data_IF_898375111834
#
_entry.id   IF_898375111834
#
_cell.length_a   1.000
_cell.length_b   1.000
_cell.length_c   1.000
_cell.angle_alpha   90.00
_cell.angle_beta   90.00
_cell.angle_gamma   90.00
#
_symmetry.space_group_name_H-M   'P 1'
#
loop_
_entity.id
_entity.type
_entity.pdbx_description
1 polymer ?
#
# COMPACT_ATOMS: atom_id res chain seq x y z
N UNK A 1 -4.93 21.17 -4.68
CA UNK A 1 -4.22 21.16 -3.45
C UNK A 1 -2.73 21.68 -3.95
N UNK A 2 -1.97 22.30 -3.11
CA UNK A 2 -0.89 22.28 -3.13
C UNK A 2 0.50 21.14 -3.18
N UNK A 3 1.83 21.38 -3.86
CA UNK A 3 2.21 20.53 -3.23
C UNK A 3 3.01 19.94 -2.32
N UNK A 4 2.72 20.43 -1.39
CA UNK A 4 3.11 19.86 -0.27
C UNK A 4 1.59 19.59 0.93
N UNK A 5 0.96 20.12 0.35
CA UNK A 5 -0.62 19.59 0.73
C UNK A 5 -0.72 18.11 -0.10
N UNK A 6 -0.16 18.03 -1.17
CA UNK A 6 -0.22 17.09 -1.67
C UNK A 6 0.53 15.56 -1.01
N UNK A 7 1.57 16.18 -0.97
CA UNK A 7 2.80 15.50 -0.27
C UNK A 7 2.29 15.00 1.73
N UNK A 8 1.19 15.32 1.89
CA UNK A 8 1.23 15.33 3.22
C UNK A 8 0.55 13.98 3.19
N UNK A 9 -0.79 14.45 2.50
CA UNK A 9 -2.14 13.87 1.82
C UNK A 9 -1.24 12.24 1.45
N UNK A 10 -0.64 12.26 0.41
CA UNK A 10 -0.39 10.97 -0.03
C UNK A 10 0.62 10.27 1.03
N UNK A 11 1.72 11.09 1.58
CA UNK A 11 2.51 9.68 2.92
C UNK A 11 1.08 9.59 3.55
N UNK A 12 -0.25 10.41 4.24
CA UNK A 12 -0.98 9.96 4.90
C UNK A 12 -1.89 8.81 4.37
N UNK A 13 -1.38 8.46 3.17
CA UNK A 13 -2.25 7.63 2.29
C UNK A 13 -1.44 6.32 2.62
N UNK A 14 -0.11 6.54 1.95
CA UNK A 14 0.42 5.01 1.86
C UNK A 14 1.26 4.32 2.92
N UNK A 15 1.69 5.73 3.80
CA UNK A 15 2.45 5.15 5.33
C UNK A 15 1.95 4.09 6.31
N UNK A 16 0.75 4.32 6.26
CA UNK A 16 -0.16 2.87 6.81
C UNK A 16 -0.22 2.36 6.48
N UNK A 17 -0.35 2.04 5.12
CA UNK A 17 -0.37 0.44 4.25
C UNK A 17 1.20 0.32 4.38
N UNK A 18 2.56 1.00 4.49
CA UNK A 18 4.27 0.41 4.63
C UNK A 18 4.45 -0.34 6.00
N UNK A 19 3.69 0.32 7.11
CA UNK A 19 3.58 -0.12 8.63
C UNK A 19 2.53 -1.28 8.57
N UNK A 20 1.58 -1.44 8.52
CA UNK A 20 0.57 -2.58 8.26
C UNK A 20 1.29 -4.22 7.51
N UNK A 21 2.17 -3.22 6.38
CA UNK A 21 2.63 -4.64 5.01
C UNK A 21 3.90 -5.22 6.00
N UNK A 22 4.72 -3.97 6.79
CA UNK A 22 5.66 -4.54 7.06
C UNK A 22 5.33 -5.75 8.70
N UNK A 23 4.53 -5.46 9.21
CA UNK A 23 4.41 -6.15 10.12
C UNK A 23 3.53 -7.83 10.03
N UNK A 24 2.77 -7.60 8.63
CA UNK A 24 2.47 -8.71 8.10
C UNK A 24 4.00 -9.40 7.72
N UNK A 25 4.63 -8.78 6.80
CA UNK A 25 5.85 -9.48 6.59
C UNK A 25 6.83 -9.79 7.22
N UNK A 26 7.27 -9.64 8.41
CA UNK A 26 7.82 -9.73 9.65
C UNK A 26 7.00 -11.22 10.53
N UNK A 27 6.08 -11.13 10.60
CA UNK A 27 5.23 -12.39 11.12
C UNK A 27 5.00 -13.16 9.68
N UNK A 28 5.55 -13.11 8.51
CA UNK A 28 5.26 -14.25 7.67
C UNK A 28 6.84 -14.66 7.62
N UNK A 29 8.03 -13.77 7.72
CA UNK A 29 9.22 -14.21 7.80
C UNK A 29 9.86 -14.79 9.15
N UNK A 30 8.96 -14.50 10.09
CA UNK A 30 8.99 -15.32 11.33
C UNK A 30 7.91 -16.84 11.48
N UNK A 31 7.42 -16.99 10.67
CA UNK A 31 6.92 -18.41 9.99
C UNK A 31 5.87 -18.41 11.86
N UNK A 32 4.89 -17.44 11.94
CA UNK A 32 3.99 -17.55 13.09
C UNK A 32 2.83 -16.96 12.55
N UNK A 33 1.64 -17.99 12.37
CA UNK A 33 0.38 -18.38 12.10
C UNK A 33 -0.45 -17.17 12.32
N UNK A 34 -0.65 -17.45 14.12
CA UNK A 34 -0.84 -16.33 14.48
C UNK A 34 -1.02 -15.06 14.40
N UNK A 35 0.52 -14.55 14.44
CA UNK A 35 0.55 -13.15 13.85
C UNK A 35 0.16 -13.04 12.34
N UNK A 36 -0.01 -14.02 11.49
CA UNK A 36 0.33 -13.70 10.14
C UNK A 36 -1.42 -13.18 10.22
N UNK A 37 -2.13 -14.33 10.68
CA UNK A 37 -3.86 -13.87 10.91
C UNK A 37 -3.95 -12.40 11.81
N UNK A 38 -3.30 -12.12 12.29
CA UNK A 38 -3.49 -10.63 13.57
C UNK A 38 -3.17 -9.65 12.99
N UNK A 39 -2.02 -9.15 12.04
CA UNK A 39 -1.59 -8.68 11.07
C UNK A 39 -2.03 -8.35 9.57
N UNK A 40 -3.16 -9.49 9.10
CA UNK A 40 -3.71 -9.44 7.99
C UNK A 40 -4.84 -8.25 8.27
N UNK A 41 -5.37 -8.31 9.24
CA UNK A 41 -6.38 -7.59 9.31
C UNK A 41 -6.15 -6.17 9.06
N UNK A 42 -5.12 -5.52 10.01
CA UNK A 42 -4.76 -3.86 10.01
C UNK A 42 -4.05 -3.53 8.69
N UNK A 43 -3.61 -4.68 7.97
CA UNK A 43 -3.27 -4.62 6.74
C UNK A 43 -4.32 -3.99 5.37
N UNK A 44 -5.57 -5.08 5.69
CA UNK A 44 -6.91 -5.14 4.83
C UNK A 44 -7.27 -3.79 4.67
N UNK A 45 -7.65 -2.83 5.76
CA UNK A 45 -8.36 -1.52 6.56
C UNK A 45 -7.23 -0.67 6.12
N UNK A 46 -6.09 -0.89 5.96
CA UNK A 46 -5.35 0.10 5.34
C UNK A 46 -4.87 0.47 4.31
N UNK A 47 -4.89 -0.59 3.45
CA UNK A 47 -5.27 -1.03 1.99
C UNK A 47 -6.45 -0.60 1.45
N UNK A 48 -7.34 -0.95 2.04
CA UNK A 48 -8.97 -0.43 1.87
C UNK A 48 -9.00 1.36 1.54
N UNK A 49 -8.33 1.63 2.50
CA UNK A 49 -8.41 2.97 3.20
C UNK A 49 -7.47 3.92 2.57
N UNK A 50 -6.35 3.68 1.78
CA UNK A 50 -5.49 4.13 0.85
C UNK A 50 -5.84 4.03 -0.65
N UNK A 51 -6.83 2.78 -0.89
CA UNK A 51 -7.51 2.91 -2.30
C UNK A 51 -8.71 3.43 -2.27
N UNK A 52 -9.69 3.91 -1.20
CA UNK A 52 -10.77 4.88 -0.71
C UNK A 52 -10.00 6.37 -1.25
N UNK A 53 -8.86 6.80 -0.44
CA UNK A 53 -8.50 7.65 -0.81
C UNK A 53 -7.95 8.19 -1.90
N UNK A 54 -7.18 7.41 -2.68
CA UNK A 54 -7.02 7.28 -4.15
C UNK A 54 -8.08 7.68 -4.87
N UNK A 55 -9.07 7.24 -5.05
CA UNK A 55 -10.26 7.02 -5.48
C UNK A 55 -11.13 8.26 -5.42
N UNK A 56 -10.58 9.05 -4.74
CA UNK A 56 -11.68 10.09 -3.84
C UNK A 56 -11.51 11.16 -4.94
N UNK A 57 -12.73 11.16 -5.72
CA UNK A 57 -12.68 12.19 -7.01
C UNK A 57 -13.27 13.80 -6.40
N UNK A 58 -13.42 14.05 -5.09
CA UNK A 58 -13.16 15.67 -4.68
C UNK A 58 -11.59 15.93 -4.30
N UNK A 59 -10.75 15.20 -4.57
CA UNK A 59 -9.11 14.73 -4.08
C UNK A 59 -8.67 15.66 -5.98
N UNK A 60 -8.37 16.58 -5.80
CA UNK A 60 -7.72 17.20 -6.86
C UNK A 60 -6.19 17.58 -6.49
N UNK A 61 -5.43 16.80 -7.38
CA UNK A 61 -4.18 16.58 -7.39
C UNK A 61 -3.27 17.73 -8.32
N UNK A 62 -2.37 18.56 -7.70
CA UNK A 62 -1.88 19.68 -8.28
C UNK A 62 -1.16 18.88 -10.07
N UNK A 63 -1.51 19.54 -10.70
CA UNK A 63 -0.81 19.69 -12.09
C UNK A 63 0.38 18.90 -12.25
N UNK A 64 1.03 18.45 -11.32
CA UNK A 64 2.42 18.02 -11.73
C UNK A 64 2.82 16.71 -11.30
N UNK A 65 1.35 16.24 -10.72
CA UNK A 65 1.00 15.16 -10.96
C UNK A 65 0.06 14.45 -11.84
N UNK A 66 0.61 13.23 -12.38
CA UNK A 66 0.00 12.05 -13.41
C UNK A 66 -1.10 11.34 -12.70
N UNK A 67 -2.49 11.47 -12.94
CA UNK A 67 -3.68 11.20 -12.87
C UNK A 67 -3.24 9.30 -12.59
N UNK A 68 -2.45 9.05 -13.83
CA UNK A 68 -2.40 7.52 -13.80
C UNK A 68 -1.42 6.80 -13.19
N UNK A 69 -0.69 7.86 -12.23
CA UNK A 69 0.24 6.86 -11.12
C UNK A 69 -0.49 6.89 -10.10
N UNK A 70 -1.43 7.81 -9.74
CA UNK A 70 -2.68 7.50 -8.83
C UNK A 70 -3.93 6.36 -8.99
N UNK A 71 -4.52 6.20 -10.22
CA UNK A 71 -4.64 5.23 -10.47
C UNK A 71 -4.29 3.93 -10.58
N UNK A 72 -2.89 3.63 -10.70
CA UNK A 72 -2.02 2.59 -10.82
C UNK A 72 -1.76 1.96 -9.32
N UNK A 73 -1.31 2.73 -8.49
CA UNK A 73 -1.21 2.74 -7.33
C UNK A 73 -2.75 2.27 -6.50
N UNK A 74 -3.53 3.22 -6.60
CA UNK A 74 -5.24 2.97 -6.26
C UNK A 74 -5.09 1.41 -6.93
N UNK A 75 -5.12 0.95 -7.65
CA UNK A 75 -5.50 -0.25 -8.75
C UNK A 75 -4.78 -1.60 -7.84
N UNK A 76 -3.46 -1.07 -7.82
CA UNK A 76 -2.72 -2.31 -6.81
C UNK A 76 -3.11 -2.62 -5.71
N UNK A 77 -3.64 -1.10 -4.82
CA UNK A 77 -4.24 -1.70 -3.73
C UNK A 77 -5.73 -2.85 -3.58
N UNK A 78 -6.40 -2.38 -4.73
CA UNK A 78 -7.65 -3.21 -4.55
C UNK A 78 -7.20 -4.87 -5.02
N UNK A 79 -6.10 -4.73 -6.47
CA UNK A 79 -5.81 -6.49 -6.46
C UNK A 79 -5.00 -6.88 -5.55
N UNK A 80 -4.50 -6.43 -4.47
CA UNK A 80 -3.57 -6.80 -3.29
C UNK A 80 -4.72 -7.36 -2.45
N UNK A 81 -6.03 -6.58 -2.24
CA UNK A 81 -7.00 -7.37 -0.98
C UNK A 81 -7.22 -8.68 -1.27
N UNK A 82 -7.65 -9.83 -2.37
CA UNK A 82 -7.94 -10.74 -2.50
C UNK A 82 -6.65 -11.71 -1.64
N UNK A 83 -5.67 -11.42 -2.18
CA UNK A 83 -4.33 -11.79 -1.96
C UNK A 83 -3.95 -12.15 -0.10
N UNK A 84 -4.17 -10.99 0.26
CA UNK A 84 -4.47 -10.83 2.07
C UNK A 84 -5.68 -11.80 2.40
N UNK A 85 -6.36 -11.47 1.97
CA UNK A 85 -7.70 -12.47 2.59
C UNK A 85 -7.63 -13.69 2.15
N UNK A 86 -6.84 -14.42 1.83
CA UNK A 86 -6.32 -15.61 1.29
C UNK A 86 -5.03 -15.68 2.39
N UNK A 87 -4.45 -14.55 2.76
CA UNK A 87 -3.58 -15.55 4.06
C UNK A 87 -4.02 -15.58 5.26
N UNK A 88 -5.31 -14.30 5.39
CA UNK A 88 -5.69 -14.03 6.66
C UNK A 88 -6.84 -15.45 7.26
N UNK A 89 -7.31 -16.29 6.13
CA UNK A 89 -7.65 -17.50 6.20
C UNK A 89 -7.08 -18.50 6.13
N UNK A 90 -6.22 -18.62 5.91
CA UNK A 90 -4.79 -19.54 5.75
C UNK A 90 -5.16 -20.16 6.82
N UNK A 91 -4.87 -21.78 6.53
CA UNK A 91 -5.32 -22.76 7.86
C UNK A 91 -3.72 -23.50 8.05
N UNK A 92 -2.85 -23.06 7.39
CA UNK A 92 -0.79 -23.43 7.47
C UNK A 92 -0.03 -22.30 7.31
N UNK A 93 0.98 -22.51 7.59
CA UNK A 93 1.76 -21.62 7.61
C UNK A 93 2.47 -21.90 5.35
N UNK A 94 2.08 -22.99 4.80
CA UNK A 94 2.22 -23.65 4.00
C UNK A 94 1.53 -22.66 2.95
N UNK A 95 -0.21 -22.97 3.33
CA UNK A 95 -0.94 -22.16 2.60
C UNK A 95 -0.66 -20.10 2.47
N UNK A 96 -0.54 -20.26 3.44
CA UNK A 96 0.18 -18.54 3.75
C UNK A 96 1.46 -18.43 2.84
N UNK A 97 2.54 -19.13 3.15
CA UNK A 97 3.51 -19.17 2.19
C UNK A 97 3.26 -19.38 0.02
N UNK A 98 2.50 -19.80 -0.03
CA UNK A 98 1.78 -20.40 -1.10
C UNK A 98 1.25 -19.18 -1.79
N UNK A 99 0.62 -18.08 -1.36
CA UNK A 99 0.39 -17.18 -1.49
C UNK A 99 0.91 -15.58 -2.18
N UNK A 100 0.63 -15.91 -3.52
CA UNK A 100 1.09 -15.18 -4.48
C UNK A 100 0.77 -13.65 -4.65
N UNK A 101 1.24 -12.54 -4.32
CA UNK A 101 0.65 -10.99 -4.65
C UNK A 101 0.86 -10.44 -5.74
N UNK A 102 -0.12 -9.85 -6.64
CA UNK A 102 -0.25 -9.11 -7.41
C UNK A 102 1.33 -8.32 -7.85
N UNK A 103 1.83 -8.49 -9.41
CA UNK A 103 3.29 -7.71 -9.18
C UNK A 103 2.93 -5.79 -9.04
N UNK A 104 4.06 -5.53 -8.25
CA UNK A 104 4.18 -3.98 -8.01
C UNK A 104 5.28 -3.03 -9.00
N UNK A 105 5.77 -3.91 -9.69
CA UNK A 105 6.51 -3.06 -11.02
C UNK A 105 6.36 -2.01 -11.31
N UNK A 106 4.28 -2.00 -11.51
CA UNK A 106 4.16 -0.34 -12.06
C UNK A 106 3.62 0.51 -10.78
N UNK A 107 2.88 -0.15 -10.17
CA UNK A 107 2.23 0.70 -8.34
C UNK A 107 4.08 1.28 -8.20
N UNK A 108 5.14 0.78 -7.84
CA UNK A 108 5.95 0.71 -7.06
C UNK A 108 6.79 1.84 -8.18
N UNK A 109 6.68 1.80 -9.52
CA UNK A 109 7.31 3.03 -10.19
C UNK A 109 6.44 4.04 -9.94
N UNK A 110 5.35 4.28 -10.27
CA UNK A 110 4.17 4.88 -9.83
C UNK A 110 4.33 5.84 -8.83
N UNK A 111 4.37 4.79 -7.62
CA UNK A 111 4.47 5.78 -6.03
C UNK A 111 5.92 6.39 -6.12
N UNK A 112 7.07 6.09 -6.73
CA UNK A 112 8.38 6.66 -6.97
C UNK A 112 8.26 8.04 -8.04
N UNK A 113 7.36 8.03 -8.76
CA UNK A 113 7.03 9.27 -9.87
C UNK A 113 6.38 10.35 -8.81
N UNK A 114 5.40 9.74 -8.51
CA UNK A 114 4.83 10.48 -7.29
C UNK A 114 5.41 11.31 -6.08
N UNK A 115 6.19 10.56 -5.55
CA UNK A 115 7.30 11.22 -4.89
C UNK A 115 8.31 12.18 -5.05
N UNK A 116 9.18 12.04 -6.20
CA UNK A 116 9.81 12.49 -7.11
C UNK A 116 8.67 14.20 -7.65
N UNK A 117 7.80 13.79 -8.27
CA UNK A 117 6.87 15.39 -8.38
C UNK A 117 6.59 15.93 -6.75
N UNK A 118 6.15 15.58 -5.92
CA UNK A 118 6.11 16.18 -4.38
C UNK A 118 7.00 16.50 -3.63
N UNK A 119 8.15 16.24 -4.41
CA UNK A 119 9.69 16.83 -3.41
C UNK A 119 9.49 16.00 -2.26
N UNK A 120 9.56 15.00 -2.43
CA UNK A 120 9.02 13.88 -1.08
C UNK A 120 10.51 12.60 -1.27
N UNK A 121 11.15 11.79 -0.12
CA UNK A 121 12.03 11.24 -0.58
C UNK A 121 11.96 10.17 -1.09
N UNK A 122 12.77 9.86 -1.71
CA UNK A 122 12.54 8.39 -2.43
C UNK A 122 13.00 7.41 -1.21
N UNK A 123 13.45 7.40 -0.72
CA UNK A 123 13.80 6.47 0.64
C UNK A 123 11.84 6.43 1.53
N UNK A 124 11.72 5.16 1.05
CA UNK A 124 10.51 4.67 2.29
C UNK A 124 10.44 5.11 3.53
N UNK A 125 11.76 4.32 3.84
CA UNK A 125 11.97 4.08 5.19
C UNK A 125 12.06 5.24 6.17
N UNK A 126 12.58 6.56 5.22
CA UNK A 126 12.60 8.04 6.14
C UNK A 126 11.58 8.69 5.45
N UNK A 127 10.74 8.43 4.35
CA UNK A 127 10.04 9.62 3.85
C UNK A 127 8.28 8.99 4.04
N UNK A 128 8.15 7.67 5.63
CA UNK A 128 7.64 7.44 6.34
C UNK A 128 8.15 7.39 7.71
#
# INVERSE_FOLDING_TARGET
MSVDEAGKYFLGTVCPVNAASKTLNDALVAQNLDAIHSSSGPLITSAQDAARRLDDQKVIWPEVIDQKDVDSLRDYYFQALPAINTIKESASLEQANAVAFPSDEVSGAASQRIRLRLNLSADTTMGC
#
